data_IF_919110447400
#
_entry.id   IF_919110447400
#
_cell.length_a   1.000
_cell.length_b   1.000
_cell.length_c   1.000
_cell.angle_alpha   90.00
_cell.angle_beta   90.00
_cell.angle_gamma   90.00
#
_symmetry.space_group_name_H-M   'P 1'
#
loop_
_entity.id
_entity.type
_entity.pdbx_description
1 polymer ?
#
# COMPACT_ATOMS: atom_id res chain seq x y z
N UNK A 1 14.96 -17.35 29.58
CA UNK A 1 13.99 -16.62 29.60
C UNK A 1 14.25 -15.12 28.58
N UNK A 2 13.17 -15.52 27.88
CA UNK A 2 13.36 -14.43 26.67
C UNK A 2 12.28 -13.19 27.62
N UNK A 3 12.31 -12.28 27.77
CA UNK A 3 12.15 -11.06 28.57
C UNK A 3 11.32 -10.66 27.64
N UNK A 4 9.93 -10.78 27.14
CA UNK A 4 8.87 -10.53 26.11
C UNK A 4 8.05 -9.18 27.36
N UNK A 5 8.67 -8.24 26.59
CA UNK A 5 7.82 -7.00 27.49
C UNK A 5 6.19 -6.99 26.51
N UNK A 6 5.38 -6.47 27.38
CA UNK A 6 4.20 -7.32 27.56
C UNK A 6 3.88 -6.01 26.37
N UNK A 7 2.68 -6.37 25.57
CA UNK A 7 1.81 -5.60 24.29
C UNK A 7 1.32 -5.04 24.59
N UNK A 8 1.74 -3.55 24.46
CA UNK A 8 0.76 -1.95 24.69
C UNK A 8 -0.78 -2.17 23.98
N UNK A 9 -1.41 -1.26 24.89
CA UNK A 9 -3.19 -1.10 24.28
C UNK A 9 -3.48 -0.89 22.68
N UNK A 10 -2.04 0.31 22.48
CA UNK A 10 -2.10 0.39 20.90
C UNK A 10 -0.39 -0.26 20.03
N UNK A 11 -0.94 -1.21 19.53
CA UNK A 11 0.80 -2.09 18.77
C UNK A 11 1.25 -1.19 17.84
N UNK A 12 2.14 -0.65 17.59
CA UNK A 12 2.97 -0.09 16.89
C UNK A 12 3.34 -1.39 15.37
N UNK A 13 3.83 -2.42 15.94
CA UNK A 13 4.62 -3.25 14.76
C UNK A 13 3.32 -4.16 14.62
N UNK A 14 2.89 -4.81 13.02
CA UNK A 14 2.40 -5.42 12.60
C UNK A 14 3.03 -6.91 11.87
N UNK A 15 2.74 -7.61 11.61
CA UNK A 15 3.12 -8.59 10.24
C UNK A 15 1.40 -9.06 9.73
N UNK A 16 1.16 -9.76 8.25
CA UNK A 16 0.36 -10.35 7.89
C UNK A 16 0.58 -11.80 8.21
N UNK A 17 -0.79 -12.41 8.53
CA UNK A 17 -1.12 -13.83 8.17
C UNK A 17 -1.01 -14.49 7.32
N UNK A 18 -0.94 -15.77 7.06
CA UNK A 18 -1.56 -16.34 5.98
C UNK A 18 -2.92 -16.07 5.19
N UNK A 19 -3.45 -15.48 5.45
CA UNK A 19 -4.77 -14.90 5.23
C UNK A 19 -5.02 -13.32 5.16
N UNK A 20 -3.83 -13.27 5.04
CA UNK A 20 -3.47 -11.47 4.82
C UNK A 20 -4.27 -10.43 5.77
N UNK A 21 -4.38 -11.07 7.24
CA UNK A 21 -4.78 -10.46 8.20
C UNK A 21 -3.67 -9.72 9.07
N UNK A 22 -4.01 -8.53 9.21
CA UNK A 22 -3.09 -7.65 9.86
C UNK A 22 -2.64 -7.93 11.53
N UNK A 23 -1.99 -8.82 11.91
CA UNK A 23 -1.78 -9.42 13.44
C UNK A 23 -0.71 -8.32 14.15
N UNK A 24 -1.06 -7.88 15.58
CA UNK A 24 0.19 -7.44 16.32
C UNK A 24 1.23 -8.08 17.03
N UNK A 25 2.60 -7.40 16.56
CA UNK A 25 3.80 -7.58 16.92
C UNK A 25 4.32 -6.91 17.93
N UNK A 26 5.03 -7.62 18.95
CA UNK A 26 5.65 -6.80 20.02
C UNK A 26 6.87 -5.97 19.14
N UNK A 27 7.63 -5.44 19.89
CA UNK A 27 9.14 -4.90 19.64
C UNK A 27 10.20 -5.90 19.94
N UNK A 28 9.97 -7.12 20.90
CA UNK A 28 11.13 -7.64 20.74
C UNK A 28 10.55 -9.12 19.46
N UNK A 29 9.63 -9.07 19.20
CA UNK A 29 9.48 -9.78 18.55
C UNK A 29 9.56 -9.14 17.17
N UNK A 30 9.04 -8.24 16.51
CA UNK A 30 9.92 -7.37 15.29
C UNK A 30 11.34 -7.41 14.53
N UNK A 31 11.91 -7.16 16.43
CA UNK A 31 13.53 -6.97 15.94
C UNK A 31 13.81 -8.49 15.98
N UNK A 32 14.03 -9.38 16.80
CA UNK A 32 13.86 -10.67 16.26
C UNK A 32 14.18 -11.54 14.85
N UNK A 33 12.76 -11.01 14.14
CA UNK A 33 12.52 -10.93 12.97
C UNK A 33 13.10 -10.07 11.72
N UNK A 34 13.56 -8.81 12.04
CA UNK A 34 14.49 -7.47 11.57
C UNK A 34 15.75 -8.21 11.50
N UNK A 35 16.36 -9.00 12.66
CA UNK A 35 17.78 -8.92 12.88
C UNK A 35 17.86 -10.66 12.02
N UNK A 36 16.83 -11.21 11.84
CA UNK A 36 17.15 -12.80 11.58
C UNK A 36 17.02 -12.46 9.45
N UNK A 37 15.65 -11.71 9.16
CA UNK A 37 15.43 -11.95 7.50
C UNK A 37 16.23 -10.81 6.97
N UNK A 38 16.92 -9.81 7.09
CA UNK A 38 17.45 -8.45 6.56
C UNK A 38 16.39 -8.18 5.93
N UNK A 39 14.68 -8.35 5.74
CA UNK A 39 13.44 -7.94 5.44
C UNK A 39 13.41 -6.60 5.18
N UNK A 40 12.89 -6.31 4.27
CA UNK A 40 12.43 -4.88 4.25
C UNK A 40 11.19 -4.88 5.40
N UNK A 41 11.00 -3.48 6.00
CA UNK A 41 9.63 -3.35 6.76
C UNK A 41 8.37 -2.84 6.25
N UNK A 42 8.94 -2.91 4.30
CA UNK A 42 7.27 -2.44 3.88
C UNK A 42 7.29 -4.39 2.75
N UNK A 43 6.25 -5.15 2.77
CA UNK A 43 5.81 -5.81 1.92
C UNK A 43 5.00 -5.68 0.84
N UNK A 44 5.41 -6.11 -0.38
CA UNK A 44 5.04 -5.61 -1.59
C UNK A 44 4.03 -6.56 -2.11
N UNK A 45 2.87 -6.08 -2.04
CA UNK A 45 1.05 -6.34 -1.90
C UNK A 45 0.81 -6.30 -3.34
N UNK A 46 0.74 -5.51 -4.26
CA UNK A 46 0.26 -5.58 -5.53
C UNK A 46 1.12 -4.64 -6.37
N UNK A 47 1.63 -4.29 -7.51
CA UNK A 47 2.07 -4.05 -8.26
C UNK A 47 1.30 -3.61 -9.76
N UNK A 48 0.92 -2.43 -10.35
CA UNK A 48 0.71 -2.93 -11.35
C UNK A 48 1.38 -1.50 -12.58
N UNK A 49 1.66 -1.10 -13.95
CA UNK A 49 2.07 -0.67 -14.72
C UNK A 49 1.19 -0.02 -15.70
N UNK A 50 0.74 1.25 -15.66
CA UNK A 50 -0.20 2.03 -16.59
C UNK A 50 0.65 3.07 -17.40
N UNK A 51 0.14 3.53 -18.34
CA UNK A 51 0.45 4.61 -19.23
C UNK A 51 0.00 6.14 -18.98
N UNK A 52 0.66 7.28 -18.88
CA UNK A 52 -0.32 8.37 -18.59
C UNK A 52 -0.54 8.44 -19.99
N UNK A 53 -1.70 9.46 -20.30
CA UNK A 53 -1.42 10.41 -21.53
C UNK A 53 -0.68 11.09 -22.74
N UNK A 54 0.45 11.05 -22.51
CA UNK A 54 1.58 11.08 -22.86
C UNK A 54 2.84 9.61 -23.17
N UNK A 55 2.30 8.70 -22.88
CA UNK A 55 2.53 7.36 -23.10
C UNK A 55 3.69 7.15 -21.92
N UNK A 56 4.06 8.05 -21.29
CA UNK A 56 4.95 7.24 -19.78
C UNK A 56 4.50 6.65 -18.40
N UNK A 57 5.57 5.78 -18.47
CA UNK A 57 5.44 4.63 -17.79
C UNK A 57 5.26 5.10 -16.16
N UNK A 58 4.16 4.50 -15.31
CA UNK A 58 3.74 4.81 -13.88
C UNK A 58 3.82 3.65 -13.65
N UNK A 59 3.92 3.10 -12.74
CA UNK A 59 3.74 2.20 -11.75
C UNK A 59 2.68 2.65 -10.35
N UNK A 60 1.63 1.75 -10.27
CA UNK A 60 0.76 1.86 -8.99
C UNK A 60 1.45 0.97 -8.38
N UNK A 61 2.21 1.06 -7.05
CA UNK A 61 2.61 0.58 -6.26
C UNK A 61 1.71 0.33 -5.24
N UNK A 62 1.20 -0.77 -4.10
CA UNK A 62 0.56 -0.91 -2.97
C UNK A 62 1.50 -1.80 -2.44
N UNK A 63 1.52 -1.35 -1.01
CA UNK A 63 2.80 -2.13 -0.09
C UNK A 63 1.78 -2.39 1.47
N UNK A 64 1.71 -3.16 2.31
CA UNK A 64 2.02 -2.99 4.01
C UNK A 64 2.94 -2.85 4.09
N UNK A 65 2.96 -1.47 5.11
CA UNK A 65 3.79 -1.13 5.52
C UNK A 65 4.60 -1.61 7.26
N UNK A 66 3.88 -2.50 7.89
CA UNK A 66 4.61 -2.97 9.24
C UNK A 66 4.22 -2.29 10.18
N UNK A 67 4.29 -1.01 10.11
CA UNK A 67 4.15 -0.50 11.35
C UNK A 67 2.75 0.79 10.77
N UNK A 68 1.91 0.82 12.47
CA UNK A 68 1.29 2.06 12.16
C UNK A 68 1.75 3.28 12.34
N UNK A 69 1.06 4.15 10.70
CA UNK A 69 1.39 5.11 10.61
C UNK A 69 0.44 6.18 11.13
N UNK A 70 -0.67 5.49 11.63
CA UNK A 70 -1.69 6.76 12.37
C UNK A 70 -1.00 7.20 13.11
N UNK A 71 -1.58 9.02 13.31
CA UNK A 71 -1.67 9.50 14.64
C UNK A 71 -2.52 9.45 15.65
N UNK A 72 -3.47 8.57 15.40
CA UNK A 72 -4.65 8.23 16.17
C UNK A 72 -5.28 7.84 15.36
N UNK A 73 -6.63 7.00 15.74
CA UNK A 73 -7.97 5.95 15.94
C UNK A 73 -7.14 4.61 15.11
N UNK A 74 -8.16 4.49 13.84
CA UNK A 74 -7.68 2.84 13.56
C UNK A 74 -6.06 2.78 12.74
N UNK A 75 -5.55 1.95 12.81
CA UNK A 75 -3.76 1.39 12.32
C UNK A 75 -4.24 1.83 10.76
N UNK A 76 -2.72 2.60 10.09
CA UNK A 76 -2.77 2.90 8.77
C UNK A 76 -1.28 2.01 8.67
N UNK A 77 -1.78 0.92 7.93
CA UNK A 77 -0.78 -0.58 7.39
C UNK A 77 -0.27 -0.82 6.67
N UNK A 78 -1.29 -0.25 5.12
CA UNK A 78 -1.23 -0.17 3.83
C UNK A 78 -1.26 1.60 3.31
N UNK A 79 -0.04 1.36 2.18
CA UNK A 79 -0.64 2.51 1.33
C UNK A 79 -0.37 2.16 -0.34
N UNK A 80 -0.95 3.04 -1.01
CA UNK A 80 -0.57 2.90 -2.87
C UNK A 80 -0.26 4.05 -3.20
N UNK A 81 0.78 3.78 -3.55
CA UNK A 81 1.48 5.02 -3.95
C UNK A 81 2.00 4.69 -5.45
N UNK A 82 1.83 6.39 -6.48
CA UNK A 82 2.34 5.90 -7.72
C UNK A 82 3.58 6.75 -7.83
N UNK A 83 4.12 5.78 -8.01
CA UNK A 83 5.41 5.91 -8.98
C UNK A 83 5.88 6.35 -10.16
N UNK A 84 6.87 7.39 -10.64
CA UNK A 84 6.91 7.96 -11.85
C UNK A 84 6.02 9.07 -12.82
N UNK A 85 6.21 9.25 -13.59
CA UNK A 85 5.07 10.14 -14.69
C UNK A 85 4.71 10.99 -14.15
N UNK A 86 3.52 11.73 -14.56
CA UNK A 86 2.58 13.12 -14.14
C UNK A 86 1.62 12.97 -12.38
N UNK A 87 1.68 11.74 -12.06
CA UNK A 87 1.15 11.58 -10.51
C UNK A 87 2.09 10.97 -9.98
N UNK A 88 3.48 10.99 -9.63
CA UNK A 88 4.27 10.51 -8.77
C UNK A 88 4.94 11.15 -7.58
N UNK A 89 4.19 9.75 -6.56
CA UNK A 89 4.30 10.39 -5.22
C UNK A 89 2.54 10.68 -4.76
N UNK A 90 1.68 10.36 -5.39
CA UNK A 90 0.06 10.64 -5.48
C UNK A 90 0.11 9.31 -4.24
N UNK A 91 -0.68 9.34 -3.05
CA UNK A 91 -0.67 8.30 -2.37
C UNK A 91 -2.21 8.14 -1.58
N UNK A 92 -2.41 6.59 -1.34
CA UNK A 92 -3.60 7.09 -0.66
C UNK A 92 -3.20 5.88 0.91
N UNK A 93 -4.07 5.87 1.63
CA UNK A 93 -3.76 4.84 2.97
C UNK A 93 -5.05 4.24 3.52
N UNK A 94 -4.70 2.73 4.10
CA UNK A 94 -5.43 1.96 4.21
C UNK A 94 -4.97 1.11 5.54
N UNK A 95 -6.17 0.72 6.27
CA UNK A 95 -6.02 -0.02 7.47
C UNK A 95 -6.01 -1.70 7.23
N UNK A 96 -6.73 -1.86 6.25
CA UNK A 96 -6.69 -3.26 5.88
C UNK A 96 -6.45 -3.69 4.46
N UNK A 97 -6.02 -5.02 4.62
CA UNK A 97 -5.55 -5.49 3.15
C UNK A 97 -6.74 -5.75 1.58
N UNK A 98 -7.98 -6.10 2.11
CA UNK A 98 -8.91 -5.96 1.10
C UNK A 98 -9.43 -4.25 0.91
N UNK A 99 -9.05 -3.53 1.78
CA UNK A 99 -8.89 -2.01 1.48
C UNK A 99 -7.86 -1.50 0.66
N UNK A 100 -6.97 -1.67 1.02
CA UNK A 100 -5.65 -1.14 0.34
C UNK A 100 -5.90 -2.38 -1.48
N UNK A 101 -6.29 -3.89 -1.59
CA UNK A 101 -6.79 -3.89 -3.17
C UNK A 101 -7.57 -3.37 -3.63
N UNK A 102 -8.78 -2.81 -3.40
CA UNK A 102 -10.07 -2.30 -3.71
C UNK A 102 -9.66 -0.89 -3.95
N UNK A 103 -8.64 -0.12 -3.46
CA UNK A 103 -7.80 0.68 -3.44
C UNK A 103 -6.65 0.91 -4.70
N UNK A 104 -6.12 0.10 -4.38
CA UNK A 104 -5.41 -0.02 -5.62
C UNK A 104 -5.95 -0.47 -7.03
N UNK A 105 -7.51 -0.79 -7.37
CA UNK A 105 -7.97 -1.03 -8.59
C UNK A 105 -8.20 0.05 -8.82
N UNK A 106 -9.29 1.00 -8.11
CA UNK A 106 -9.41 2.42 -8.32
C UNK A 106 -8.89 3.03 -8.89
N UNK A 107 -7.37 3.15 -8.50
CA UNK A 107 -6.07 3.99 -8.46
C UNK A 107 -5.72 3.61 -10.11
N UNK A 108 -5.82 2.58 -10.38
CA UNK A 108 -5.55 1.96 -11.76
C UNK A 108 -6.46 1.93 -12.44
N UNK A 109 -7.87 2.35 -12.64
CA UNK A 109 -9.04 2.37 -13.48
C UNK A 109 -9.35 3.84 -13.41
N UNK A 110 -9.17 4.70 -12.68
CA UNK A 110 -8.72 5.79 -12.76
C UNK A 110 -7.88 6.53 -13.80
N UNK A 111 -6.98 5.84 -13.87
CA UNK A 111 -5.30 6.86 -14.79
C UNK A 111 -6.02 5.76 -15.95
N UNK A 112 -6.57 4.85 -16.23
CA UNK A 112 -6.52 3.83 -17.37
C UNK A 112 -7.88 4.57 -18.23
N UNK A 113 -8.88 4.99 -17.17
CA UNK A 113 -10.02 5.28 -17.52
C UNK A 113 -9.66 6.67 -18.32
N UNK A 114 -9.13 7.82 -17.84
CA UNK A 114 -8.23 9.33 -17.87
C UNK A 114 -7.58 8.95 -19.44
N UNK A 115 -7.00 8.20 -19.21
CA UNK A 115 -6.26 7.93 -20.40
C UNK A 115 -6.63 7.58 -21.92
N UNK A 116 -7.73 6.74 -21.46
CA UNK A 116 -8.83 6.52 -22.75
C UNK A 116 -9.76 7.38 -23.45
N UNK A 117 -10.40 7.93 -22.11
CA UNK A 117 -11.01 9.57 -22.86
C UNK A 117 -9.89 10.45 -23.58
N UNK A 118 -8.76 10.37 -23.16
CA UNK A 118 -7.89 11.55 -23.87
C UNK A 118 -7.64 10.96 -25.00
N UNK A 119 -7.85 9.45 -25.46
CA UNK A 119 -7.47 8.86 -26.62
C UNK A 119 -8.39 8.65 -27.46
N UNK A 120 -9.87 8.67 -26.87
CA UNK A 120 -10.84 8.54 -28.15
C UNK A 120 -11.18 9.77 -28.64
N UNK A 121 -11.18 9.62 -30.17
CA UNK A 121 -11.62 11.38 -30.87
C UNK A 121 -12.94 11.65 -29.98
N UNK A 122 -13.21 13.15 -29.73
CA UNK A 122 -14.29 13.44 -29.89
C UNK A 122 -15.51 12.87 -30.38
N UNK A 123 -16.40 12.24 -30.17
CA UNK A 123 -17.41 12.13 -30.65
C UNK A 123 -18.94 12.91 -30.89
N UNK A 124 -18.13 14.37 -31.97
CA UNK A 124 -19.83 14.96 -31.99
C UNK A 124 -20.59 14.65 -31.93
N UNK A 125 -21.35 14.56 -30.88
CA UNK A 125 -23.12 14.19 -31.30
C UNK A 125 -23.61 15.53 -32.35
N UNK A 126 -23.88 14.72 -33.39
CA UNK A 126 -25.10 15.31 -34.55
C UNK A 126 -26.65 14.86 -34.03
#
# INVERSE_FOLDING_TARGET
>A
MTNVLPMPERPMFYRLDEQQVARPLSITAFLERSARSGEALATLVKATYVLDNRARRMLVSTVFLGVDHALDGEPVLFETMILGGALNGTTWRYSTHQQAELGHEKVVNLISGHCLQLLLPYKEAS
#
